data_IF_140114092388
#
_entry.id   IF_140114092388
#
_cell.length_a   1.000
_cell.length_b   1.000
_cell.length_c   1.000
_cell.angle_alpha   90.00
_cell.angle_beta   90.00
_cell.angle_gamma   90.00
#
_symmetry.space_group_name_H-M   'P 1'
#
loop_
_entity.id
_entity.type
_entity.pdbx_description
1 polymer ?
#
# COMPACT_ATOMS: atom_id res chain seq x y z
N UNK A 1 -3.83 16.58 -14.37
CA UNK A 1 -3.75 15.43 -13.97
C UNK A 1 -2.01 15.85 -13.26
N UNK A 2 -1.47 14.88 -12.52
CA UNK A 2 0.09 15.27 -11.71
C UNK A 2 0.43 13.21 -11.52
N UNK A 3 1.78 13.56 -11.30
CA UNK A 3 2.32 12.65 -10.35
C UNK A 3 3.04 12.74 -9.30
N UNK A 4 2.83 11.55 -7.88
CA UNK A 4 3.45 11.97 -6.72
C UNK A 4 4.20 10.51 -6.40
N UNK A 5 5.25 10.84 -5.31
CA UNK A 5 6.01 9.49 -5.03
C UNK A 5 5.53 9.07 -3.51
N UNK A 6 6.25 8.13 -2.80
CA UNK A 6 6.32 7.82 -1.63
C UNK A 6 7.31 6.86 -1.48
N UNK A 7 8.29 7.13 -0.33
CA UNK A 7 9.58 6.60 -0.28
C UNK A 7 10.20 6.34 -1.38
N UNK A 8 10.83 7.49 -1.85
CA UNK A 8 11.53 7.13 -3.50
C UNK A 8 12.19 8.22 -3.50
N UNK A 9 13.24 8.14 -3.52
CA UNK A 9 14.29 9.00 -4.30
C UNK A 9 14.27 10.04 -4.89
N UNK A 10 13.29 9.82 -5.64
CA UNK A 10 13.06 11.13 -7.03
C UNK A 10 11.76 10.83 -6.94
N UNK A 11 11.08 12.40 -7.64
CA UNK A 11 9.59 12.46 -7.80
C UNK A 11 10.00 12.30 -9.48
N UNK A 12 10.51 12.27 -10.31
CA UNK A 12 10.32 11.67 -11.97
C UNK A 12 9.83 10.33 -11.96
N UNK A 13 8.99 10.25 -12.44
CA UNK A 13 7.98 8.55 -12.73
C UNK A 13 8.96 7.59 -13.60
N UNK A 14 9.86 7.96 -14.23
CA UNK A 14 10.98 6.93 -14.55
C UNK A 14 11.64 6.69 -13.85
N UNK A 15 12.42 7.59 -12.90
CA UNK A 15 13.57 7.11 -12.55
C UNK A 15 12.98 6.67 -10.89
N UNK A 16 11.88 6.83 -10.66
CA UNK A 16 10.93 5.90 -9.48
C UNK A 16 10.83 4.27 -10.05
N UNK A 17 9.85 4.29 -11.33
CA UNK A 17 9.62 2.54 -11.39
C UNK A 17 10.93 2.11 -12.00
N UNK A 18 12.45 3.07 -12.25
CA UNK A 18 13.82 2.28 -12.05
C UNK A 18 14.01 1.98 -10.19
N UNK A 19 13.72 2.86 -9.44
CA UNK A 19 14.48 2.36 -7.83
C UNK A 19 13.24 1.18 -7.95
N UNK A 20 12.49 1.26 -7.99
CA UNK A 20 11.43 0.41 -7.16
C UNK A 20 11.24 -1.43 -8.08
N UNK A 21 11.59 -0.83 -9.86
CA UNK A 21 12.11 -2.56 -9.96
C UNK A 21 13.47 -3.03 -9.19
N UNK A 22 14.63 -2.62 -9.33
CA UNK A 22 15.63 -2.51 -8.36
C UNK A 22 15.61 -3.37 -7.24
N UNK A 23 14.33 -2.36 -6.58
CA UNK A 23 14.40 -3.27 -4.92
C UNK A 23 13.62 -4.22 -4.95
N UNK A 24 12.39 -4.32 -6.01
CA UNK A 24 11.90 -5.81 -6.60
C UNK A 24 12.46 -7.21 -6.48
N UNK A 25 14.01 -6.63 -7.53
CA UNK A 25 14.95 -7.47 -8.40
C UNK A 25 15.99 -8.04 -6.83
N UNK A 26 16.14 -7.22 -6.44
CA UNK A 26 16.87 -7.40 -4.68
C UNK A 26 16.38 -7.47 -3.44
N UNK A 27 15.28 -7.79 -3.21
CA UNK A 27 14.08 -7.99 -2.80
C UNK A 27 15.13 -9.46 -1.30
N UNK A 28 15.76 -10.41 -2.06
CA UNK A 28 16.41 -11.38 -1.18
C UNK A 28 18.17 -11.00 -0.83
N UNK A 29 18.41 -10.19 -1.15
CA UNK A 29 19.54 -9.44 -0.79
C UNK A 29 19.14 -8.35 0.50
N UNK A 30 18.10 -8.03 0.28
CA UNK A 30 17.75 -6.97 1.46
C UNK A 30 17.02 -7.60 2.89
N UNK A 31 16.45 -9.08 2.34
CA UNK A 31 15.90 -9.91 3.78
C UNK A 31 17.55 -10.16 3.81
N UNK A 32 18.13 -10.90 3.60
CA UNK A 32 19.79 -11.64 3.92
C UNK A 32 20.46 -10.25 4.88
N UNK A 33 20.51 -8.98 4.06
CA UNK A 33 21.47 -7.89 4.69
C UNK A 33 20.44 -7.44 6.05
N UNK A 34 18.87 -7.42 6.22
CA UNK A 34 17.58 -7.11 7.63
C UNK A 34 18.38 -8.27 8.20
N UNK A 35 18.58 -9.47 7.90
CA UNK A 35 18.60 -11.08 9.06
C UNK A 35 20.25 -10.79 9.79
N UNK A 36 21.05 -10.51 8.86
CA UNK A 36 22.36 -9.93 9.35
C UNK A 36 22.44 -9.00 10.62
N UNK A 37 21.82 -7.75 10.25
CA UNK A 37 21.35 -6.54 11.18
C UNK A 37 20.87 -7.11 12.29
N UNK A 38 19.73 -7.74 12.29
CA UNK A 38 19.22 -8.21 13.51
C UNK A 38 19.67 -9.24 14.03
N UNK A 39 20.49 -10.34 13.54
CA UNK A 39 21.28 -11.23 14.73
C UNK A 39 22.31 -10.53 15.00
N UNK A 40 23.21 -9.04 14.74
CA UNK A 40 24.22 -8.57 15.09
C UNK A 40 23.26 -7.53 16.54
N UNK A 41 22.64 -7.11 16.03
CA UNK A 41 21.44 -6.50 17.05
C UNK A 41 21.09 -7.47 18.27
N UNK A 42 20.45 -8.49 17.87
CA UNK A 42 20.19 -9.64 18.99
C UNK A 42 21.95 -10.58 20.26
N UNK A 43 23.18 -9.87 19.61
CA UNK A 43 24.17 -10.61 20.46
C UNK A 43 24.26 -11.81 19.34
N UNK A 44 23.97 -12.58 18.48
CA UNK A 44 23.99 -13.59 17.81
C UNK A 44 24.78 -13.99 16.96
N UNK A 45 25.32 -14.96 16.76
CA UNK A 45 25.38 -14.85 15.06
C UNK A 45 24.90 -14.87 14.19
N UNK A 46 25.05 -15.19 12.95
CA UNK A 46 24.14 -15.38 11.67
C UNK A 46 23.49 -16.61 11.66
N UNK A 47 24.27 -17.89 11.89
CA UNK A 47 24.10 -19.26 11.91
C UNK A 47 22.66 -19.41 13.03
N UNK A 48 23.37 -19.17 14.01
CA UNK A 48 22.29 -19.42 15.49
C UNK A 48 21.23 -18.58 15.25
N UNK A 49 21.25 -17.07 14.76
CA UNK A 49 19.84 -16.26 14.63
C UNK A 49 19.26 -16.61 13.73
N UNK A 50 19.63 -17.73 12.18
CA UNK A 50 18.85 -17.96 11.44
C UNK A 50 18.01 -19.22 12.07
N UNK A 51 19.11 -20.25 12.42
CA UNK A 51 18.27 -21.40 13.50
C UNK A 51 17.63 -21.47 14.03
N UNK A 52 17.49 -19.91 14.96
CA UNK A 52 16.62 -19.87 16.24
C UNK A 52 15.85 -19.11 15.57
N UNK A 53 15.26 -18.23 15.51
CA UNK A 53 14.76 -17.02 14.45
C UNK A 53 13.89 -17.20 13.37
N UNK A 54 14.42 -18.76 12.48
CA UNK A 54 14.32 -18.34 11.21
C UNK A 54 13.23 -17.47 10.33
N UNK A 55 13.96 -16.23 9.70
CA UNK A 55 13.75 -15.13 9.84
C UNK A 55 12.93 -15.22 7.92
N UNK A 56 13.57 -16.31 7.55
CA UNK A 56 13.23 -16.79 5.97
C UNK A 56 12.02 -17.90 5.93
N UNK A 57 11.45 -17.70 7.05
CA UNK A 57 9.91 -18.91 6.68
C UNK A 57 8.94 -18.48 5.84
N UNK A 58 7.98 -18.97 5.92
CA UNK A 58 6.75 -18.34 4.75
C UNK A 58 6.84 -18.70 3.26
N UNK A 59 5.66 -18.58 2.54
CA UNK A 59 5.94 -18.92 1.34
C UNK A 59 6.51 -17.38 0.76
N UNK A 60 8.04 -17.92 -0.22
CA UNK A 60 8.70 -16.90 -1.33
C UNK A 60 7.56 -15.58 -1.96
N UNK A 61 7.46 -14.64 -1.92
CA UNK A 61 7.03 -13.96 -2.62
C UNK A 61 7.33 -13.77 -4.23
N UNK A 62 6.29 -13.04 -5.17
CA UNK A 62 6.34 -13.69 -6.65
C UNK A 62 5.61 -12.38 -7.28
N UNK A 63 5.40 -11.99 -6.77
CA UNK A 63 4.51 -10.57 -7.21
C UNK A 63 4.51 -9.24 -6.57
N UNK A 64 5.58 -8.38 -6.82
CA UNK A 64 6.42 -7.94 -6.72
C UNK A 64 5.30 -6.29 -6.72
N UNK A 65 4.40 -6.14 -7.15
CA UNK A 65 3.77 -4.74 -7.94
C UNK A 65 2.49 -5.35 -7.01
N UNK A 66 1.98 -3.94 -6.49
CA UNK A 66 -0.04 -3.98 -6.23
C UNK A 66 -0.21 -2.31 -6.85
N UNK A 67 -1.41 -2.67 -7.74
CA UNK A 67 -2.08 -1.48 -8.20
C UNK A 67 -3.63 -1.35 -8.20
N UNK A 68 -3.86 -0.35 -7.61
CA UNK A 68 -5.13 -0.33 -7.30
C UNK A 68 -5.65 1.25 -7.95
N UNK A 69 -6.54 2.00 -8.01
CA UNK A 69 -7.21 3.24 -8.14
C UNK A 69 -8.38 3.42 -7.32
N UNK A 70 -8.21 5.07 -6.31
CA UNK A 70 -9.35 5.54 -5.92
C UNK A 70 -10.24 7.04 -7.09
N UNK A 71 -11.13 6.35 -7.25
CA UNK A 71 -11.98 7.64 -8.42
C UNK A 71 -12.62 8.03 -7.66
N UNK A 72 -13.00 9.28 -8.08
CA UNK A 72 -14.31 10.19 -7.26
C UNK A 72 -15.37 10.31 -8.28
N UNK A 73 -16.37 10.41 -7.49
CA UNK A 73 -18.32 9.93 -8.40
C UNK A 73 -18.37 11.67 -9.20
N UNK A 74 -18.75 11.95 -9.93
CA UNK A 74 -19.20 13.44 -10.60
C UNK A 74 -20.06 14.08 -9.71
N UNK A 75 -21.08 13.27 -9.73
CA UNK A 75 -22.33 13.82 -8.78
C UNK A 75 -22.11 15.04 -7.58
N UNK A 76 -20.77 14.47 -7.23
CA UNK A 76 -20.27 15.72 -5.68
C UNK A 76 -20.63 17.17 -6.01
N UNK A 77 -20.35 17.45 -7.62
CA UNK A 77 -20.05 19.08 -8.07
C UNK A 77 -18.74 19.34 -7.85
N UNK A 78 -18.11 19.31 -6.89
CA UNK A 78 -16.52 19.48 -6.86
C UNK A 78 -15.82 18.59 -6.33
N UNK A 79 -14.79 18.77 -7.86
CA UNK A 79 -13.39 18.16 -8.11
C UNK A 79 -12.80 17.83 -7.07
N UNK A 80 -12.19 16.58 -6.43
CA UNK A 80 -11.35 16.76 -5.93
C UNK A 80 -9.51 17.69 -6.06
N UNK A 81 -9.31 18.12 -4.79
CA UNK A 81 -8.08 19.34 -5.38
C UNK A 81 -7.17 17.73 -4.98
N UNK A 82 -5.43 18.06 -5.61
CA UNK A 82 -4.83 17.32 -5.81
C UNK A 82 -4.11 16.88 -4.43
N UNK A 83 -4.46 17.70 -3.40
CA UNK A 83 -4.07 17.63 -2.06
C UNK A 83 -5.06 16.79 -1.19
N UNK A 84 -6.37 16.62 -2.07
CA UNK A 84 -7.19 15.43 -1.21
C UNK A 84 -6.70 14.00 -2.05
N UNK A 85 -6.90 14.26 -3.20
CA UNK A 85 -6.35 12.74 -4.04
C UNK A 85 -5.21 12.31 -3.50
N UNK A 86 -4.28 13.38 -2.90
CA UNK A 86 -2.84 12.83 -2.03
C UNK A 86 -3.39 11.92 -1.21
N UNK A 87 -4.15 12.65 0.19
CA UNK A 87 -4.22 12.90 1.06
C UNK A 87 -5.38 10.90 1.44
N UNK A 88 -5.96 11.32 0.27
CA UNK A 88 -6.91 9.91 0.48
C UNK A 88 -5.89 8.87 0.10
N UNK A 89 -4.69 8.80 -0.73
CA UNK A 89 -4.16 7.55 -1.25
C UNK A 89 -3.10 7.58 0.02
N UNK A 90 -2.18 8.32 1.08
CA UNK A 90 -1.77 8.00 1.94
C UNK A 90 -2.46 7.68 2.96
N UNK A 91 -4.08 7.63 3.17
CA UNK A 91 -4.78 6.77 4.09
C UNK A 91 -5.30 5.30 3.59
N UNK A 92 -5.22 5.18 2.15
CA UNK A 92 -5.42 4.05 1.54
C UNK A 92 -4.20 3.31 1.87
N UNK A 93 -2.42 3.61 1.80
CA UNK A 93 -1.44 2.93 1.89
C UNK A 93 -0.98 2.50 3.50
N UNK A 94 -1.91 3.60 4.10
CA UNK A 94 -1.72 3.58 5.89
C UNK A 94 -2.94 1.99 5.84
N UNK A 95 -4.14 2.03 5.66
CA UNK A 95 -5.00 0.60 6.01
C UNK A 95 -4.87 -0.25 5.41
N UNK A 96 -3.52 -0.10 4.28
CA UNK A 96 -3.20 -1.56 3.92
C UNK A 96 -2.16 -2.07 4.58
N UNK A 97 -1.64 -1.04 5.85
CA UNK A 97 -0.36 -1.38 5.96
C UNK A 97 1.19 -1.30 5.26
N UNK A 98 0.69 -0.42 4.43
CA UNK A 98 2.54 -0.46 3.49
C UNK A 98 2.69 1.11 3.81
N UNK A 99 3.15 1.50 4.81
CA UNK A 99 3.28 2.99 5.03
C UNK A 99 5.17 3.31 4.33
N UNK A 100 5.75 1.91 4.46
CA UNK A 100 7.01 2.32 4.26
C UNK A 100 7.21 1.82 3.30
N UNK A 101 6.25 1.14 1.96
CA UNK A 101 6.50 0.82 0.86
C UNK A 101 6.88 1.56 -0.21
N UNK A 102 7.34 2.00 -1.57
CA UNK A 102 7.61 2.94 -2.49
C UNK A 102 6.34 3.14 -3.12
N UNK A 103 5.92 3.67 -3.52
CA UNK A 103 4.76 4.44 -4.34
C UNK A 103 4.68 5.33 -5.18
N UNK A 104 4.54 4.75 -6.47
CA UNK A 104 4.34 6.13 -7.39
C UNK A 104 2.78 6.43 -7.29
N UNK A 105 2.11 7.22 -7.30
CA UNK A 105 0.95 7.89 -7.54
C UNK A 105 0.80 8.34 -8.47
N UNK A 106 -0.03 8.24 -9.74
CA UNK A 106 -0.48 8.93 -11.36
C UNK A 106 -2.09 9.20 -11.09
N UNK A 107 -2.01 10.80 -11.01
CA UNK A 107 -3.84 11.29 -11.04
C UNK A 107 -4.02 12.12 -12.08
N UNK A 108 -5.33 10.98 -13.09
CA UNK A 108 -5.77 11.57 -14.07
C UNK A 108 -7.17 12.73 -13.32
N UNK A 109 -7.25 13.90 -14.31
CA UNK A 109 -8.41 14.61 -14.23
C UNK A 109 -9.61 15.39 -15.30
N UNK A 110 -9.16 14.75 -16.69
CA UNK A 110 -9.28 14.73 -17.51
C UNK A 110 -10.56 13.73 -17.90
N UNK A 111 -10.83 12.97 -17.33
CA UNK A 111 -12.01 12.12 -17.58
C UNK A 111 -13.20 12.73 -16.50
N UNK A 112 -14.51 12.52 -16.82
CA UNK A 112 -15.62 12.21 -15.57
C UNK A 112 -15.70 12.10 -14.45
N UNK A 113 -14.29 11.20 -14.14
CA UNK A 113 -14.25 10.66 -12.91
C UNK A 113 -12.86 10.69 -12.68
N UNK A 114 -12.67 11.85 -11.67
CA UNK A 114 -10.76 12.36 -11.42
C UNK A 114 -10.73 10.60 -10.33
N UNK A 115 -9.23 10.50 -11.06
CA UNK A 115 -9.03 9.18 -10.19
C UNK A 115 -7.70 9.09 -9.71
N UNK A 116 -7.13 8.65 -8.84
CA UNK A 116 -5.40 8.78 -8.71
C UNK A 116 -4.79 6.71 -8.47
N UNK A 117 -4.26 6.49 -9.62
CA UNK A 117 -3.86 5.24 -9.77
C UNK A 117 -2.09 5.14 -8.39
N UNK A 118 -2.48 4.06 -7.38
CA UNK A 118 -1.24 3.92 -6.58
C UNK A 118 -0.18 2.54 -7.62
N UNK A 119 0.89 2.84 -7.63
CA UNK A 119 1.68 1.53 -7.91
C UNK A 119 2.53 1.49 -6.53
N UNK A 120 2.46 0.59 -5.80
CA UNK A 120 2.64 -0.09 -4.46
C UNK A 120 4.13 -1.02 -4.73
N UNK A 121 5.54 -0.55 -4.62
CA UNK A 121 6.44 -2.14 -4.31
C UNK A 121 5.82 -2.60 -3.11
N UNK A 122 5.22 -3.72 -3.11
CA UNK A 122 4.96 -5.12 -2.27
C UNK A 122 6.01 -5.21 -0.92
N UNK A 123 7.41 -5.30 -1.66
CA UNK A 123 8.79 -5.49 -1.30
C UNK A 123 9.07 -4.51 -0.27
N UNK A 124 9.22 -4.28 1.46
CA UNK A 124 9.87 -3.69 1.72
C UNK A 124 11.12 -3.83 2.04
N UNK A 125 11.41 -2.21 1.74
CA UNK A 125 12.92 -1.65 1.68
C UNK A 125 13.99 -2.07 2.98
N UNK A 126 13.38 -2.44 4.19
CA UNK A 126 13.58 -2.38 5.43
C UNK A 126 14.18 -4.00 5.54
N UNK A 127 13.37 -4.79 4.96
CA UNK A 127 13.45 -6.40 5.23
C UNK A 127 13.19 -7.33 4.02
N UNK A 128 13.02 -6.44 3.27
CA UNK A 128 12.97 -7.63 2.19
C UNK A 128 11.77 -8.31 2.13
N UNK A 129 10.54 -7.95 2.67
CA UNK A 129 9.29 -9.42 2.60
C UNK A 129 8.24 -8.33 2.15
N UNK A 130 7.66 -9.44 1.67
CA UNK A 130 6.40 -8.52 0.68
C UNK A 130 5.27 -8.45 2.02
N UNK A 131 4.46 -7.59 1.47
CA UNK A 131 2.86 -6.91 2.33
C UNK A 131 2.37 -8.11 1.77
N UNK A 132 1.46 -8.60 2.70
CA UNK A 132 0.63 -9.38 2.73
C UNK A 132 -0.94 -8.61 2.36
N UNK A 133 -1.14 -9.03 0.89
CA UNK A 133 -2.48 -8.68 0.53
C UNK A 133 -4.06 -9.51 0.56
N UNK A 134 -3.51 -10.45 1.09
CA UNK A 134 -4.90 -11.27 1.55
C UNK A 134 -5.69 -10.57 2.40
N UNK A 135 -7.35 -10.28 2.12
CA UNK A 135 -8.29 -9.22 2.29
C UNK A 135 -8.48 -8.31 2.11
N UNK A 136 -7.20 -7.72 1.57
CA UNK A 136 -7.37 -6.42 0.82
C UNK A 136 -8.69 -5.61 0.72
N UNK A 137 -9.25 -6.10 0.16
CA UNK A 137 -10.89 -5.68 -0.16
C UNK A 137 -11.80 -5.11 1.10
N UNK A 138 -11.46 -6.27 1.78
CA UNK A 138 -12.54 -5.67 3.20
C UNK A 138 -11.92 -4.27 4.09
N UNK A 139 -10.14 -4.49 3.97
CA UNK A 139 -9.52 -2.96 4.56
C UNK A 139 -9.75 -1.70 3.34
N UNK A 140 -9.99 -2.13 2.38
CA UNK A 140 -10.17 -1.07 0.93
C UNK A 140 -11.90 -0.87 1.49
N UNK A 141 -12.70 -1.27 1.57
CA UNK A 141 -14.24 -1.53 1.64
C UNK A 141 -14.22 -0.32 3.36
N UNK A 142 -13.44 -1.06 4.33
CA UNK A 142 -14.21 0.06 5.29
C UNK A 142 -13.33 1.17 5.10
N UNK A 143 -12.52 1.20 4.54
CA UNK A 143 -11.65 3.04 4.41
C UNK A 143 -12.87 3.77 3.37
N UNK A 144 -12.83 2.93 2.03
CA UNK A 144 -14.21 3.55 1.81
C UNK A 144 -15.34 3.88 2.31
N UNK A 145 -16.04 3.14 3.20
CA UNK A 145 -17.28 3.83 3.81
C UNK A 145 -17.03 4.73 4.82
N UNK A 146 -15.62 4.40 5.41
CA UNK A 146 -15.45 5.66 6.32
C UNK A 146 -15.60 7.18 5.37
N UNK A 147 -14.22 7.03 4.50
CA UNK A 147 -14.22 7.97 3.39
C UNK A 147 -15.86 8.72 2.92
N UNK A 148 -16.73 7.89 2.69
CA UNK A 148 -17.76 8.14 2.33
C UNK A 148 -18.67 8.88 3.46
N UNK A 149 -18.75 8.31 4.32
CA UNK A 149 -18.99 8.63 5.97
C UNK A 149 -19.39 10.17 6.01
N UNK A 150 -17.51 10.54 6.45
CA UNK A 150 -16.87 11.72 6.57
C UNK A 150 -17.15 12.68 5.54
N UNK A 151 -17.66 12.47 4.39
CA UNK A 151 -17.68 13.06 3.35
C UNK A 151 -19.29 13.89 3.07
N UNK A 152 -19.78 12.92 3.43
CA UNK A 152 -21.57 13.02 3.82
C UNK A 152 -22.15 12.47 2.69
N UNK A 153 -21.40 11.87 1.67
CA UNK A 153 -22.00 11.08 0.39
C UNK A 153 -21.65 9.56 0.44
N UNK A 154 -22.70 8.59 0.54
CA UNK A 154 -22.86 7.39 0.68
C UNK A 154 -23.26 6.74 -0.99
N UNK A 155 -22.10 6.16 -1.60
CA UNK A 155 -22.58 5.65 -2.94
C UNK A 155 -22.47 4.28 -2.99
N UNK A 156 -22.11 3.86 -1.99
CA UNK A 156 -22.14 2.11 -2.14
C UNK A 156 -22.98 1.07 -0.75
N UNK A 157 -23.91 1.76 -1.21
CA UNK A 157 -25.06 1.27 0.10
C UNK A 157 -25.25 -0.44 0.48
N UNK A 158 -24.57 -0.92 -1.11
CA UNK A 158 -24.83 -2.33 -0.28
C UNK A 158 -23.19 -2.30 0.72
N UNK A 159 -21.77 -1.92 0.27
CA UNK A 159 -20.82 -1.33 1.25
C UNK A 159 -21.29 -1.51 2.68
N UNK A 160 -21.91 -0.41 3.17
CA UNK A 160 -22.74 0.13 4.24
C UNK A 160 -23.76 -1.16 4.81
N UNK A 161 -24.52 -1.67 4.04
CA UNK A 161 -25.48 -2.82 4.29
C UNK A 161 -24.28 -4.32 4.89
N UNK A 162 -23.40 -4.37 4.03
CA UNK A 162 -22.59 -5.53 4.36
C UNK A 162 -21.53 -5.17 5.64
N UNK A 163 -20.96 -3.76 5.95
CA UNK A 163 -20.28 -3.28 7.05
C UNK A 163 -21.39 -3.75 8.28
N UNK A 164 -23.05 -3.48 8.43
CA UNK A 164 -23.36 -3.50 9.49
C UNK A 164 -23.91 -5.03 9.90
N UNK A 165 -23.90 -5.62 9.00
CA UNK A 165 -24.37 -7.62 8.90
C UNK A 165 -22.78 -8.18 9.97
N UNK A 166 -21.73 -7.87 9.18
CA UNK A 166 -20.13 -8.22 9.92
C UNK A 166 -20.14 -7.76 11.22
N UNK A 167 -20.74 -6.25 11.59
CA UNK A 167 -20.73 -5.78 13.48
C UNK A 167 -22.01 -6.44 14.05
N UNK A 168 -22.89 -6.71 13.42
CA UNK A 168 -23.93 -7.78 14.63
C UNK A 168 -23.51 -9.08 14.37
N UNK A 169 -22.90 -9.50 13.44
CA UNK A 169 -22.34 -11.09 13.92
C UNK A 169 -21.14 -10.86 14.99
N UNK A 170 -20.55 -9.59 15.36
CA UNK A 170 -19.44 -9.44 16.45
C UNK A 170 -19.82 -9.12 17.58
N UNK A 171 -21.54 -9.14 18.13
CA UNK A 171 -22.31 -8.56 18.88
C UNK A 171 -22.93 -10.29 19.49
#
# INVERSE_FOLDING_TARGET
DFTETRNLPTRDPHKALRCMQWLAAHAQDVRLAAAAAAARAAGMSYEDYVRTKNPFRGRRGVKPVYTMSIAWHPTKNDKPSREHMIAAADEVIRALGMTDRQCLMVAHTDTPHPHIHLIINRVSPINGKFANVGNDWLKLSAWALDYERRTGHILCFERMLNWEKRRGHRE
#
